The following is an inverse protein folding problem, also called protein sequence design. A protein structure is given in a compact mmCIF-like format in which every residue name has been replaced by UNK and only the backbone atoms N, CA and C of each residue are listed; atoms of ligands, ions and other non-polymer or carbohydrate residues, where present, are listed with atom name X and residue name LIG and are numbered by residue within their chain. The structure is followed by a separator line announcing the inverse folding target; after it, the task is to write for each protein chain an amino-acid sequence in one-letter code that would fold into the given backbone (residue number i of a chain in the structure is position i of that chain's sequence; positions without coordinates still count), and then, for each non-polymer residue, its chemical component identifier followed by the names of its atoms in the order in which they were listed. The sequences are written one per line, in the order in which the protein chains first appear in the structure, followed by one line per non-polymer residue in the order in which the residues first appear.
data_IF_781375984115
#
_entry.id   IF_781375984115
#
_cell.length_a   1.000
_cell.length_b   1.000
_cell.length_c   1.000
_cell.angle_alpha   90.00
_cell.angle_beta   90.00
_cell.angle_gamma   90.00
#
_symmetry.space_group_name_H-M   'P 1'
#
loop_
_entity.id
_entity.type
_entity.pdbx_description
1 polymer ?
#
# COMPACT_ATOMS: atom_id res chain seq x y z
N UNK A 1 14.16 53.28 -27.41
CA UNK A 1 13.09 52.97 -27.02
C UNK A 1 12.29 52.20 -27.51
N UNK A 2 12.55 50.57 -27.59
CA UNK A 2 12.29 49.62 -27.79
C UNK A 2 12.19 48.50 -26.46
N UNK A 3 12.58 48.57 -25.63
CA UNK A 3 12.88 47.56 -25.10
C UNK A 3 11.31 47.57 -23.43
N UNK A 4 10.92 49.23 -23.40
CA UNK A 4 9.76 49.56 -22.81
C UNK A 4 8.59 48.21 -23.18
N UNK A 5 8.29 48.44 -24.03
CA UNK A 5 7.09 47.66 -24.92
C UNK A 5 7.15 46.12 -24.69
N UNK A 6 8.25 45.18 -24.65
CA UNK A 6 7.99 44.06 -24.43
C UNK A 6 7.39 43.49 -23.49
N UNK A 7 7.62 44.34 -22.29
CA UNK A 7 7.44 43.74 -20.62
C UNK A 7 5.80 44.38 -20.80
N UNK A 8 5.07 44.99 -21.45
CA UNK A 8 3.68 45.42 -21.19
C UNK A 8 2.85 43.96 -21.92
N UNK A 9 3.07 43.39 -23.07
CA UNK A 9 3.04 41.93 -23.69
C UNK A 9 2.75 40.88 -22.17
N UNK A 10 3.95 40.86 -21.95
CA UNK A 10 3.80 39.57 -20.84
C UNK A 10 2.94 39.46 -19.69
N UNK A 11 2.71 41.36 -19.13
CA UNK A 11 1.72 41.07 -18.42
C UNK A 11 0.28 41.23 -18.36
N UNK A 12 -0.21 41.24 -19.84
CA UNK A 12 -1.51 41.09 -20.30
C UNK A 12 -1.68 39.74 -20.66
N UNK A 13 -0.91 38.38 -20.65
CA UNK A 13 -1.17 36.84 -20.55
C UNK A 13 -1.56 36.82 -18.64
N UNK A 14 -2.45 37.34 -18.38
CA UNK A 14 -3.57 36.99 -18.57
C UNK A 14 -3.67 35.83 -17.35
N UNK A 15 -4.41 35.92 -16.65
CA UNK A 15 -4.88 34.99 -15.23
C UNK A 15 -5.79 34.44 -15.96
N UNK A 16 -5.95 33.49 -17.31
CA UNK A 16 -6.99 32.49 -17.15
C UNK A 16 -6.81 31.47 -16.45
N UNK A 17 -7.10 31.75 -15.08
CA UNK A 17 -7.67 30.32 -14.31
C UNK A 17 -8.00 29.38 -15.42
N UNK A 18 -6.94 28.30 -15.16
CA UNK A 18 -7.42 27.09 -16.16
C UNK A 18 -8.60 26.54 -15.84
N UNK A 19 -9.13 25.95 -16.62
CA UNK A 19 -10.61 25.41 -16.23
C UNK A 19 -10.93 24.33 -15.29
N UNK A 20 -11.59 24.04 -14.53
CA UNK A 20 -11.59 23.51 -13.60
C UNK A 20 -11.53 22.05 -14.11
N UNK A 21 -10.90 20.86 -13.11
CA UNK A 21 -10.89 19.75 -14.12
C UNK A 21 -12.40 18.98 -14.32
N UNK A 22 -12.90 18.63 -15.79
CA UNK A 22 -13.98 17.32 -15.58
C UNK A 22 -14.41 16.62 -14.60
N UNK A 23 -15.49 16.09 -15.04
CA UNK A 23 -15.97 15.10 -14.52
C UNK A 23 -15.39 13.75 -14.86
N UNK A 24 -14.73 13.37 -16.23
CA UNK A 24 -14.08 12.73 -16.75
C UNK A 24 -12.62 12.69 -15.89
N UNK A 25 -11.73 13.69 -15.93
CA UNK A 25 -10.80 13.65 -15.86
C UNK A 25 -10.56 13.23 -13.95
N UNK A 26 -11.35 13.92 -13.09
CA UNK A 26 -11.64 13.51 -11.58
C UNK A 26 -11.74 12.06 -11.58
N UNK A 27 -12.96 11.21 -12.48
CA UNK A 27 -13.24 9.61 -11.39
C UNK A 27 -11.48 9.17 -12.43
N UNK A 28 -10.70 9.60 -13.02
CA UNK A 28 -9.52 9.02 -13.56
C UNK A 28 -8.71 9.55 -12.30
N UNK A 29 -8.39 10.81 -12.20
CA UNK A 29 -7.87 10.95 -11.33
C UNK A 29 -8.18 9.58 -9.87
N UNK A 30 -9.34 9.73 -9.17
CA UNK A 30 -9.91 8.97 -8.32
C UNK A 30 -9.22 7.38 -8.10
N UNK A 31 -9.80 6.70 -9.82
CA UNK A 31 -9.04 5.25 -9.84
C UNK A 31 -7.01 5.46 -10.10
N UNK A 32 -6.64 6.19 -10.43
CA UNK A 32 -4.65 6.72 -9.96
C UNK A 32 -5.15 6.54 -8.58
N UNK A 33 -5.26 7.02 -7.54
CA UNK A 33 -5.30 7.26 -6.43
C UNK A 33 -5.76 6.18 -5.68
N UNK A 34 -6.89 5.71 -5.78
CA UNK A 34 -6.88 4.08 -5.67
C UNK A 34 -5.78 3.39 -5.73
N UNK A 35 -5.52 2.67 -6.88
CA UNK A 35 -4.28 2.17 -7.39
C UNK A 35 -2.94 2.45 -6.76
N UNK A 36 -2.66 3.69 -6.63
CA UNK A 36 -1.13 3.98 -5.78
C UNK A 36 -1.42 4.16 -4.77
N UNK A 37 -2.63 4.19 -3.76
CA UNK A 37 -2.29 3.68 -2.47
C UNK A 37 -2.73 2.39 -2.11
N UNK A 38 -2.91 1.59 -3.30
CA UNK A 38 -2.92 -0.07 -2.73
C UNK A 38 -1.55 -0.41 -3.41
N UNK A 39 -0.74 0.51 -4.62
CA UNK A 39 0.74 0.04 -4.76
C UNK A 39 1.27 0.45 -3.88
N UNK A 40 1.40 1.64 -3.00
CA UNK A 40 1.88 2.07 -1.65
C UNK A 40 1.70 0.86 -0.25
N UNK A 41 1.03 0.46 -0.20
CA UNK A 41 0.54 -0.48 0.87
C UNK A 41 0.97 -1.77 0.33
N UNK A 42 1.16 -2.60 -0.35
CA UNK A 42 1.96 -3.47 -1.54
C UNK A 42 3.59 -3.25 -1.34
N UNK A 43 4.02 -1.97 -1.43
CA UNK A 43 5.70 -1.90 -1.34
C UNK A 43 5.52 -1.94 -3.18
N UNK A 44 4.75 -2.06 -4.30
CA UNK A 44 5.08 -2.10 -5.61
C UNK A 44 5.36 -0.63 -5.78
N UNK A 45 5.76 -0.34 -7.22
CA UNK A 45 6.05 0.94 -7.90
C UNK A 45 5.05 1.82 -7.87
N UNK A 46 4.78 2.97 -7.45
CA UNK A 46 4.10 4.19 -7.18
C UNK A 46 3.58 4.95 -8.43
N UNK A 47 4.20 4.10 -9.49
CA UNK A 47 4.19 4.80 -11.26
C UNK A 47 2.55 5.25 -11.68
N UNK A 48 1.44 4.89 -10.62
CA UNK A 48 0.37 5.15 -10.79
C UNK A 48 -0.15 6.99 -9.69
N UNK A 49 0.49 7.12 -9.16
CA UNK A 49 0.47 8.49 -8.28
C UNK A 49 1.23 9.24 -8.73
N UNK A 50 2.57 9.09 -9.20
CA UNK A 50 3.28 9.76 -10.13
C UNK A 50 2.74 10.41 -11.34
N UNK A 51 2.10 9.17 -12.47
CA UNK A 51 0.93 9.58 -13.28
C UNK A 51 -0.38 10.81 -12.33
N UNK A 52 -0.72 10.30 -11.72
CA UNK A 52 -1.82 11.13 -10.88
C UNK A 52 -1.11 12.45 -10.91
N UNK A 53 0.13 12.55 -9.93
CA UNK A 53 0.57 14.06 -9.71
C UNK A 53 0.98 14.97 -11.69
N UNK A 54 1.50 14.31 -12.12
CA UNK A 54 2.05 14.54 -13.62
C UNK A 54 0.44 14.81 -14.29
N UNK A 55 -0.40 14.14 -14.67
CA UNK A 55 -1.23 14.23 -15.53
C UNK A 55 -2.24 14.64 -15.08
N UNK A 56 -2.89 14.75 -13.67
CA UNK A 56 -4.01 15.37 -13.55
C UNK A 56 -3.51 16.83 -12.15
N UNK A 57 -2.70 17.13 -11.97
CA UNK A 57 -1.98 18.01 -10.82
C UNK A 57 -2.35 19.07 -10.42
N UNK A 58 -4.11 19.58 -10.92
CA UNK A 58 -4.75 20.53 -10.06
C UNK A 58 -6.54 19.71 -9.77
N UNK A 59 -6.19 18.27 -9.42
CA UNK A 59 -7.07 17.50 -8.87
C UNK A 59 -6.58 17.48 -7.23
N UNK A 60 -8.05 17.26 -6.43
CA UNK A 60 -7.40 17.36 -5.08
C UNK A 60 -6.99 16.11 -5.01
N UNK A 61 -7.31 15.24 -5.59
CA UNK A 61 -6.38 13.72 -5.42
C UNK A 61 -4.76 13.69 -6.03
N UNK A 62 -4.22 14.11 -6.85
CA UNK A 62 -3.06 14.60 -7.29
C UNK A 62 -2.53 15.36 -5.92
N UNK A 63 -3.19 16.31 -4.99
CA UNK A 63 -2.32 16.87 -3.93
C UNK A 63 -2.34 16.10 -2.79
N UNK A 64 -3.15 14.56 -2.72
CA UNK A 64 -2.98 13.90 -1.64
C UNK A 64 -1.77 13.30 -2.00
N UNK A 65 -1.98 12.82 -3.14
CA UNK A 65 -0.79 12.04 -4.06
C UNK A 65 0.72 12.31 -3.82
N UNK A 66 0.95 13.38 -3.77
CA UNK A 66 1.97 14.06 -3.65
C UNK A 66 2.32 14.06 -2.06
N UNK A 67 1.53 14.26 -1.16
CA UNK A 67 1.43 13.99 0.18
C UNK A 67 1.90 12.30 0.53
N UNK A 68 1.43 11.51 -0.07
CA UNK A 68 2.20 10.05 0.13
C UNK A 68 2.90 9.60 -0.51
N UNK A 69 3.69 9.92 -1.98
CA UNK A 69 4.88 10.16 -2.27
C UNK A 69 5.54 10.79 -0.92
N UNK A 70 5.80 12.23 -1.14
CA UNK A 70 6.65 12.90 0.31
C UNK A 70 6.77 11.93 1.29
N UNK A 71 5.71 11.58 1.70
CA UNK A 71 5.92 10.62 2.95
C UNK A 71 6.79 9.23 3.36
N UNK A 72 5.98 8.80 1.93
CA UNK A 72 7.12 7.79 1.40
C UNK A 72 9.05 7.51 1.24
N UNK A 73 9.16 9.28 0.78
CA UNK A 73 10.37 10.06 0.86
C UNK A 73 10.97 9.87 2.00
N UNK A 74 10.22 10.77 3.00
CA UNK A 74 10.92 10.93 3.80
C UNK A 74 10.45 9.84 5.28
N UNK A 75 10.05 8.72 4.91
CA UNK A 75 10.10 7.57 5.83
C UNK A 75 10.63 6.33 4.86
N UNK A 76 11.64 6.33 3.90
CA UNK A 76 11.65 4.73 3.51
C UNK A 76 11.99 3.76 4.28
N UNK A 77 11.53 3.87 5.79
CA UNK A 77 12.22 2.76 6.69
C UNK A 77 10.58 2.22 7.11
N UNK A 78 9.58 2.89 7.41
CA UNK A 78 8.12 2.74 7.76
C UNK A 78 7.20 2.46 6.62
N UNK A 79 7.48 2.19 5.45
CA UNK A 79 7.02 1.41 4.59
C UNK A 79 7.15 -0.09 4.65
N UNK A 80 6.41 -0.48 5.47
CA UNK A 80 5.92 -2.52 4.80
C UNK A 80 4.87 -2.50 6.65
N UNK A 81 4.09 -1.63 6.90
CA UNK A 81 3.29 -2.35 7.83
C UNK A 81 2.30 -3.90 7.31
N UNK A 82 2.37 -4.13 6.17
CA UNK A 82 1.31 -5.63 5.92
C UNK A 82 2.18 -6.49 5.40
N UNK A 83 3.36 -6.64 4.76
CA UNK A 83 4.04 -7.49 4.63
C UNK A 83 5.03 -8.32 5.67
N UNK A 84 5.17 -7.25 6.79
CA UNK A 84 6.14 -7.82 7.43
C UNK A 84 5.19 -8.51 8.36
N UNK A 85 3.78 -7.78 8.97
CA UNK A 85 2.63 -8.14 9.82
C UNK A 85 2.05 -9.73 9.03
N UNK A 86 2.40 -9.90 7.75
CA UNK A 86 1.97 -11.27 7.00
C UNK A 86 3.09 -11.81 7.27
N UNK A 87 3.89 -11.60 7.15
CA UNK A 87 5.01 -13.19 7.38
C UNK A 87 5.20 -13.15 8.92
N UNK A 88 5.16 -12.56 9.80
CA UNK A 88 5.36 -12.64 11.12
C UNK A 88 3.85 -13.29 11.49
N UNK A 89 3.01 -13.41 10.98
CA UNK A 89 1.40 -14.26 11.00
C UNK A 89 1.80 -15.38 10.18
N UNK A 90 2.13 -15.40 9.16
CA UNK A 90 2.65 -17.19 8.39
C UNK A 90 3.38 -17.47 9.09
N UNK A 91 4.40 -17.07 9.54
CA UNK A 91 5.91 -18.09 10.84
C UNK A 91 5.02 -18.69 11.79
N UNK A 92 4.03 -17.58 12.57
CA UNK A 92 3.31 -17.86 14.10
C UNK A 92 2.48 -19.15 13.46
N UNK A 93 1.72 -19.26 12.59
CA UNK A 93 0.57 -20.23 12.17
C UNK A 93 1.45 -21.87 12.07
N UNK A 94 2.87 -21.63 11.03
CA UNK A 94 3.27 -22.50 10.39
C UNK A 94 3.94 -23.12 11.80
N UNK A 95 4.38 -22.41 13.08
CA UNK A 95 5.03 -22.96 14.10
C UNK A 95 3.90 -23.72 14.92
N UNK A 96 2.36 -23.08 15.05
CA UNK A 96 1.16 -23.45 15.94
C UNK A 96 1.01 -25.16 14.74
N UNK A 97 1.03 -24.86 13.83
CA UNK A 97 0.24 -26.15 13.13
C UNK A 97 1.44 -27.20 13.24
N UNK A 98 2.79 -27.20 13.13
CA UNK A 98 3.49 -28.16 13.90
C UNK A 98 3.82 -28.65 15.12
N UNK A 99 3.74 -27.73 15.91
CA UNK A 99 3.21 -27.90 17.27
C UNK A 99 1.90 -29.03 18.02
N UNK A 100 1.06 -28.62 16.89
CA UNK A 100 -0.24 -29.17 16.79
C UNK A 100 -0.57 -30.64 16.29
N UNK A 101 0.52 -30.92 15.43
CA UNK A 101 0.79 -31.95 14.37
C UNK A 101 1.36 -32.87 15.68
N UNK A 102 2.54 -32.58 16.30
CA UNK A 102 3.60 -33.08 17.41
C UNK A 102 2.59 -33.42 18.83
N UNK A 103 1.79 -32.81 18.89
CA UNK A 103 0.41 -33.37 20.15
C UNK A 103 -0.46 -34.20 19.54
N UNK A 104 -0.82 -34.20 18.51
CA UNK A 104 -1.58 -34.56 18.12
C UNK A 104 -0.71 -36.76 18.39
N UNK A 105 0.17 -36.75 17.56
CA UNK A 105 1.19 -37.98 17.44
C UNK A 105 1.43 -38.19 18.78
N UNK A 106 1.84 -37.55 19.77
CA UNK A 106 2.17 -37.93 21.46
C UNK A 106 1.06 -37.89 22.18
N UNK A 107 -0.31 -37.39 21.56
CA UNK A 107 -1.47 -38.21 21.80
C UNK A 107 -1.98 -39.31 21.55
N UNK A 108 -1.89 -39.99 20.22
CA UNK A 108 -1.54 -40.89 19.43
C UNK A 108 -0.83 -42.31 20.62
N UNK A 109 0.42 -41.78 20.81
CA UNK A 109 1.13 -43.04 21.68
C UNK A 109 1.08 -43.62 22.75
N UNK A 110 0.32 -42.08 23.62
CA UNK A 110 0.06 -41.95 25.15
C UNK A 110 -1.36 -43.30 25.07
N UNK A 111 -2.09 -43.04 24.30
CA UNK A 111 -3.36 -43.39 23.79
C UNK A 111 -3.05 -45.34 23.99
N UNK A 112 -2.33 -45.66 23.06
CA UNK A 112 -1.61 -46.77 22.64
C UNK A 112 -0.77 -47.34 24.03
N UNK A 113 -0.35 -46.58 24.87
CA UNK A 113 0.56 -46.84 25.62
C UNK A 113 -0.62 -47.18 27.02
N UNK A 114 -1.76 -46.68 26.87
CA UNK A 114 -2.78 -46.87 27.82
C UNK A 114 -3.45 -48.29 27.76
N UNK A 115 -3.59 -48.68 26.44
CA UNK A 115 -4.48 -49.67 26.01
C UNK A 115 -3.79 -50.74 26.11
N UNK A 116 -2.23 -50.60 26.04
CA UNK A 116 -1.55 -51.38 25.81
C UNK A 116 -1.70 -51.91 27.66
N UNK A 117 -1.39 -51.00 28.70
CA UNK A 117 -1.14 -51.25 30.22
C UNK A 117 -2.76 -51.63 30.39
N UNK A 118 -3.65 -51.04 30.07
CA UNK A 118 -4.80 -52.03 30.04
C UNK A 118 -4.75 -53.18 30.13
N UNK A 119 -4.27 -53.58 28.95
CA UNK A 119 -4.73 -55.18 28.47
C UNK A 119 -3.45 -55.78 29.69
N UNK A 120 -2.26 -55.17 30.08
CA UNK A 120 -1.67 -56.05 30.67
C UNK A 120 -2.12 -56.34 32.47
N UNK A 121 -2.82 -55.47 32.86
CA UNK A 121 -3.56 -55.36 34.14
C UNK A 121 -4.24 -56.98 33.97
N UNK A 122 -4.52 -57.82 35.02
CA UNK A 122 -5.83 -59.15 34.91
C UNK A 122 -7.19 -58.28 35.04
#
# INVERSE_FOLDING_TARGET
MWRALLIVIFALSGCLAPPPPSRSELAQADRLLVTGITDFLENRPLSALETLTTSYPRTHQAELARQILGWKQAHPETVSPLATKKSVSDSELHELRDENQRLRSDIEKLRRILIDSERRTP
#
